data_IF_385205122625
#
_entry.id   IF_385205122625
#
_cell.length_a   1.000
_cell.length_b   1.000
_cell.length_c   1.000
_cell.angle_alpha   90.00
_cell.angle_beta   90.00
_cell.angle_gamma   90.00
#
_symmetry.space_group_name_H-M   'P 1'
#
loop_
_entity.id
_entity.type
_entity.pdbx_description
1 polymer ?
#
# COMPACT_ATOMS: atom_id res chain seq x y z
N UNK A 1 13.28 19.26 -5.25
CA UNK A 1 12.40 17.93 -6.47
C UNK A 1 11.04 19.24 -6.88
N UNK A 2 11.36 19.27 -8.32
CA UNK A 2 10.37 19.43 -9.13
C UNK A 2 9.27 18.26 -9.23
N UNK A 3 8.17 18.05 -8.27
CA UNK A 3 7.28 17.50 -8.83
C UNK A 3 6.12 17.66 -8.83
N UNK A 4 5.97 17.16 -10.59
CA UNK A 4 4.49 17.50 -11.32
C UNK A 4 3.68 16.16 -10.90
N UNK A 5 2.46 16.35 -10.86
CA UNK A 5 1.57 15.55 -11.10
C UNK A 5 1.84 14.71 -12.14
N UNK A 6 1.65 13.18 -12.29
CA UNK A 6 1.64 12.28 -12.93
C UNK A 6 0.54 12.39 -14.18
N UNK A 7 0.77 12.38 -14.98
CA UNK A 7 -0.85 12.10 -15.76
C UNK A 7 -1.43 11.33 -15.99
N UNK A 8 -1.35 9.60 -15.14
CA UNK A 8 -1.85 8.54 -14.95
C UNK A 8 -3.01 8.42 -13.58
N UNK A 9 -2.55 9.97 -12.82
CA UNK A 9 -3.09 10.05 -11.71
C UNK A 9 -4.78 10.89 -12.36
N UNK A 10 -4.28 12.18 -13.24
CA UNK A 10 -5.20 12.59 -13.87
C UNK A 10 -6.17 12.07 -14.43
N UNK A 11 -6.12 10.81 -15.08
CA UNK A 11 -6.66 9.88 -16.49
C UNK A 11 -7.14 9.10 -15.34
N UNK A 12 -6.91 8.89 -14.03
CA UNK A 12 -7.47 7.73 -13.13
C UNK A 12 -9.02 7.75 -12.66
N UNK A 13 -9.66 6.06 -13.15
CA UNK A 13 -11.13 6.27 -11.99
C UNK A 13 -11.04 7.30 -10.64
N UNK A 14 -10.26 7.04 -9.77
CA UNK A 14 -10.43 7.65 -8.78
C UNK A 14 -10.75 9.17 -8.88
N UNK A 15 -9.71 9.74 -9.86
CA UNK A 15 -10.22 11.14 -10.14
C UNK A 15 -11.39 11.57 -11.08
N UNK A 16 -11.31 10.68 -12.28
CA UNK A 16 -12.41 11.08 -13.39
C UNK A 16 -13.85 10.29 -13.01
N UNK A 17 -13.87 9.67 -11.59
CA UNK A 17 -14.99 8.90 -11.21
C UNK A 17 -15.09 7.71 -11.84
N UNK A 18 -15.68 6.50 -11.26
CA UNK A 18 -15.61 5.35 -11.48
C UNK A 18 -16.62 4.62 -12.40
N UNK A 19 -18.15 5.51 -12.31
CA UNK A 19 -18.86 5.27 -12.77
C UNK A 19 -18.92 5.91 -14.33
N UNK A 20 -17.87 6.42 -14.54
CA UNK A 20 -17.78 7.40 -15.81
C UNK A 20 -16.73 6.20 -16.79
N UNK A 21 -16.38 5.05 -16.33
CA UNK A 21 -15.65 4.28 -16.85
C UNK A 21 -16.28 3.06 -17.21
N UNK A 22 -16.93 2.52 -18.37
CA UNK A 22 -17.88 0.97 -18.29
C UNK A 22 -16.54 -0.09 -18.33
N UNK A 23 -15.41 0.18 -18.65
CA UNK A 23 -14.62 -1.61 -18.81
C UNK A 23 -13.29 -0.56 -18.07
N UNK A 24 -13.13 -0.54 -16.47
CA UNK A 24 -11.71 -0.47 -16.18
C UNK A 24 -10.67 -1.18 -16.31
N UNK A 25 -10.19 -1.24 -16.73
CA UNK A 25 -9.31 -2.21 -16.86
C UNK A 25 -7.61 -1.99 -16.27
N UNK A 26 -7.44 -0.76 -15.74
CA UNK A 26 -6.57 -0.02 -14.56
C UNK A 26 -6.12 -0.16 -13.46
N UNK A 27 -7.53 -1.06 -12.57
CA UNK A 27 -7.50 -1.25 -11.46
C UNK A 27 -6.63 -2.70 -11.36
N UNK A 28 -5.87 -2.38 -10.11
CA UNK A 28 -5.47 -4.08 -9.37
C UNK A 28 -6.00 -5.47 -9.74
N UNK A 29 -5.58 -6.17 -9.26
CA UNK A 29 -5.85 -7.79 -10.19
C UNK A 29 -7.43 -8.10 -8.92
N UNK A 30 -7.65 -7.11 -7.58
CA UNK A 30 -7.96 -7.83 -6.86
C UNK A 30 -9.32 -6.76 -6.58
N UNK A 31 -10.51 -7.28 -6.55
CA UNK A 31 -11.65 -6.40 -6.63
C UNK A 31 -12.21 -6.30 -5.20
N UNK A 32 -12.62 -4.78 -4.85
CA UNK A 32 -13.05 -4.56 -3.48
C UNK A 32 -13.97 -4.95 -2.92
N UNK A 33 -13.51 -5.58 -1.24
CA UNK A 33 -14.13 -5.84 -0.40
C UNK A 33 -14.48 -5.22 0.42
N UNK A 34 -15.57 -5.70 1.34
CA UNK A 34 -16.22 -5.46 2.89
C UNK A 34 -15.14 -5.61 4.09
N UNK A 35 -14.84 -4.65 4.62
CA UNK A 35 -14.29 -4.79 5.53
C UNK A 35 -14.87 -6.17 6.28
N UNK A 36 -16.48 -6.17 6.66
CA UNK A 36 -16.82 -7.35 6.75
C UNK A 36 -16.79 -8.37 6.58
N UNK A 37 -16.13 -8.64 5.33
CA UNK A 37 -15.82 -10.13 4.93
C UNK A 37 -14.91 -10.75 5.63
N UNK A 38 -14.09 -9.92 6.01
CA UNK A 38 -13.05 -10.35 6.64
C UNK A 38 -13.14 -11.17 7.90
N UNK A 39 -14.41 -10.91 8.31
CA UNK A 39 -14.80 -11.49 9.98
C UNK A 39 -13.96 -11.44 10.54
N UNK A 40 -12.98 -9.82 10.79
CA UNK A 40 -12.68 -9.67 12.52
C UNK A 40 -13.25 -8.90 13.47
N UNK A 41 -12.81 -9.42 14.31
CA UNK A 41 -13.30 -9.30 15.22
C UNK A 41 -12.08 -7.71 15.99
N UNK A 42 -12.47 -6.60 15.66
CA UNK A 42 -11.67 -5.03 15.88
C UNK A 42 -11.95 -4.63 17.31
N UNK A 43 -12.88 -4.81 18.26
CA UNK A 43 -13.58 -4.38 19.00
C UNK A 43 -12.57 -3.79 19.97
N UNK A 44 -11.52 -4.53 20.64
CA UNK A 44 -10.45 -4.41 21.12
C UNK A 44 -9.49 -3.92 20.64
N UNK A 45 -9.59 -3.67 19.70
CA UNK A 45 -8.03 -3.08 18.68
C UNK A 45 -7.53 -2.18 19.14
N UNK A 46 -6.22 -1.75 19.75
CA UNK A 46 -5.85 -0.59 20.12
C UNK A 46 -4.99 0.05 19.34
N UNK A 47 -5.88 1.32 18.90
CA UNK A 47 -5.14 2.29 17.54
C UNK A 47 -3.72 3.39 18.40
N UNK A 48 -2.76 2.23 17.82
CA UNK A 48 -1.49 3.16 18.22
C UNK A 48 -0.34 2.97 17.10
N UNK A 49 0.62 4.52 17.23
CA UNK A 49 1.66 4.83 16.30
C UNK A 49 2.26 3.25 15.77
N UNK A 50 2.57 2.22 16.74
CA UNK A 50 3.05 1.33 16.42
C UNK A 50 4.77 1.37 16.44
N UNK A 51 5.41 0.09 15.76
CA UNK A 51 6.59 0.54 15.06
C UNK A 51 6.97 1.20 13.82
N UNK A 52 7.64 2.12 14.34
CA UNK A 52 7.69 2.81 13.09
C UNK A 52 8.34 1.97 11.76
N UNK A 53 9.27 0.66 11.92
CA UNK A 53 9.71 -0.17 10.91
C UNK A 53 8.40 -0.89 9.96
N UNK A 54 7.18 -1.11 11.12
CA UNK A 54 6.24 -2.01 10.75
C UNK A 54 5.86 -3.30 11.68
N UNK A 55 4.85 -4.01 12.23
CA UNK A 55 4.61 -4.81 12.84
C UNK A 55 6.15 -5.76 12.72
N UNK A 56 6.81 -6.75 13.84
CA UNK A 56 7.51 -7.11 13.79
C UNK A 56 6.88 -8.56 13.06
N UNK A 57 5.85 -9.41 13.26
CA UNK A 57 5.79 -10.38 12.83
C UNK A 57 5.19 -10.35 11.64
N UNK A 58 5.12 -9.34 10.76
CA UNK A 58 4.76 -9.25 9.55
C UNK A 58 5.78 -8.95 9.07
N UNK A 59 6.67 -8.23 9.24
CA UNK A 59 8.52 -8.71 8.54
C UNK A 59 8.68 -9.53 8.66
N UNK A 60 8.46 -10.37 9.40
CA UNK A 60 9.11 -11.90 9.68
C UNK A 60 8.35 -12.93 8.23
N UNK A 61 7.16 -12.56 8.02
CA UNK A 61 6.71 -13.44 7.44
C UNK A 61 7.14 -13.09 5.71
N UNK A 62 6.87 -11.57 5.62
CA UNK A 62 7.81 -11.23 4.28
C UNK A 62 9.17 -11.37 4.35
N UNK A 63 10.06 -11.36 4.89
CA UNK A 63 11.20 -11.72 4.99
C UNK A 63 11.56 -13.12 4.37
N UNK A 64 11.11 -13.59 5.28
CA UNK A 64 10.59 -15.41 4.93
C UNK A 64 10.59 -15.47 3.54
N UNK A 65 9.41 -14.96 2.76
CA UNK A 65 8.81 -15.13 1.52
C UNK A 65 9.49 -14.54 0.54
N UNK A 66 10.32 -13.39 0.85
CA UNK A 66 11.24 -12.76 -0.26
C UNK A 66 12.82 -13.49 0.22
N UNK A 67 13.14 -14.05 0.80
CA UNK A 67 14.50 -15.05 1.28
C UNK A 67 15.85 -13.96 1.79
N UNK A 68 15.04 -13.26 2.66
CA UNK A 68 16.16 -11.69 2.92
C UNK A 68 15.81 -11.68 4.44
N UNK A 69 17.22 -10.79 4.92
CA UNK A 69 16.88 -10.79 6.68
C UNK A 69 15.89 -10.05 6.96
N UNK A 70 15.15 -9.78 8.26
CA UNK A 70 14.25 -9.10 8.69
C UNK A 70 14.65 -7.93 9.00
N UNK A 71 15.93 -7.34 9.20
CA UNK A 71 16.65 -6.11 9.38
C UNK A 71 16.29 -5.13 8.12
N UNK A 72 16.20 -6.16 6.64
CA UNK A 72 16.15 -5.97 5.00
C UNK A 72 14.82 -5.23 5.06
N UNK A 73 13.77 -5.54 5.60
CA UNK A 73 12.24 -5.28 5.51
C UNK A 73 11.99 -4.28 6.25
N UNK A 74 11.43 -2.89 5.37
CA UNK A 74 10.55 -1.43 6.33
C UNK A 74 9.30 -1.66 5.42
N UNK A 75 8.01 -2.04 6.34
CA UNK A 75 6.81 -1.80 5.96
C UNK A 75 6.61 -0.52 5.98
N UNK A 76 6.21 -0.45 4.08
CA UNK A 76 5.25 0.63 3.62
C UNK A 76 4.13 1.54 3.65
N UNK A 77 3.07 2.49 4.02
CA UNK A 77 1.39 2.19 3.40
C UNK A 77 1.38 2.26 1.77
N UNK A 78 1.57 1.13 1.41
CA UNK A 78 1.29 0.92 0.27
C UNK A 78 2.65 1.16 -0.77
N UNK A 79 2.94 0.53 -2.26
CA UNK A 79 4.08 0.54 -3.06
C UNK A 79 4.91 1.91 -3.05
N UNK A 80 3.98 2.66 -3.63
CA UNK A 80 4.09 4.21 -3.98
C UNK A 80 5.08 4.69 -2.90
N UNK A 81 4.61 4.40 -1.52
CA UNK A 81 5.59 5.31 -0.31
C UNK A 81 6.72 4.67 -0.72
N UNK A 82 7.02 2.99 -0.97
CA UNK A 82 8.09 2.73 -0.59
C UNK A 82 9.13 3.00 -1.85
N UNK A 83 8.24 3.13 -3.43
CA UNK A 83 9.17 3.84 -4.24
C UNK A 83 9.65 5.42 -4.32
N UNK A 84 8.88 6.16 -3.38
CA UNK A 84 9.13 7.76 -3.06
C UNK A 84 10.12 7.55 -2.20
N UNK A 85 10.57 6.70 -0.97
CA UNK A 85 11.64 6.43 -0.44
C UNK A 85 12.65 6.33 -0.68
N UNK A 86 12.95 5.36 -1.63
CA UNK A 86 13.75 4.70 -2.51
C UNK A 86 14.53 5.46 -3.38
N UNK A 87 13.63 6.32 -4.09
CA UNK A 87 13.77 7.76 -5.19
C UNK A 87 14.54 8.73 -4.53
N UNK A 88 13.56 9.09 -2.98
CA UNK A 88 14.01 10.91 -2.43
C UNK A 88 15.42 10.33 -1.78
N UNK A 89 15.68 9.10 -1.30
CA UNK A 89 16.89 8.79 -0.30
C UNK A 89 18.33 8.22 -1.33
N UNK A 90 18.03 7.82 -2.96
CA UNK A 90 18.95 7.13 -3.36
C UNK A 90 19.27 8.05 -4.42
N UNK A 91 18.13 8.69 -5.34
CA UNK A 91 18.66 9.31 -6.33
C UNK A 91 18.10 11.03 -6.34
#
# INVERSE_FOLDING_TARGET
MDYKRMPIEIESPEQMGYDNIEFNLTESSVTDMKLGDLNLNLQELIVAYGDHIGHPKLRDIIAAEAGVHVDDVLITTGAAMALFIVSTTLL
#
